data_IF_267225832962
#
_entry.id   IF_267225832962
#
_cell.length_a   1.000
_cell.length_b   1.000
_cell.length_c   1.000
_cell.angle_alpha   90.00
_cell.angle_beta   90.00
_cell.angle_gamma   90.00
#
_symmetry.space_group_name_H-M   'P 1'
#
loop_
_entity.id
_entity.type
_entity.pdbx_description
1 polymer ?
#
# COMPACT_ATOMS: atom_id res chain seq x y z
N UNK A 1 4.03 -9.34 8.21
CA UNK A 1 4.70 -9.12 7.01
C UNK A 1 3.88 -8.65 6.28
N UNK A 2 4.16 -8.68 4.74
CA UNK A 2 3.12 -8.24 3.77
C UNK A 2 3.23 -9.34 2.66
N UNK A 3 1.53 -10.23 3.06
CA UNK A 3 1.24 -11.40 2.59
C UNK A 3 0.88 -11.32 1.16
N UNK A 4 0.67 -11.91 0.21
CA UNK A 4 -0.68 -11.99 -0.67
C UNK A 4 -0.53 -13.63 -1.00
N UNK A 5 -2.03 -13.52 -1.05
CA UNK A 5 -2.76 -14.74 -1.49
C UNK A 5 -3.56 -14.00 -2.90
N UNK A 6 -3.16 -15.03 -3.98
CA UNK A 6 -4.02 -14.58 -5.33
C UNK A 6 -4.37 -15.83 -5.85
N UNK A 7 -5.67 -15.65 -6.57
CA UNK A 7 -6.51 -16.51 -7.06
C UNK A 7 -6.77 -16.10 -8.59
N UNK A 8 -7.10 -17.22 -9.47
CA UNK A 8 -7.62 -17.00 -10.90
C UNK A 8 -8.31 -17.57 -11.18
N UNK A 9 -9.78 -17.07 -12.06
CA UNK A 9 -10.86 -17.83 -12.60
C UNK A 9 -10.89 -16.93 -13.70
N UNK A 10 -11.15 -18.32 -14.90
CA UNK A 10 -11.70 -17.68 -16.00
C UNK A 10 -12.97 -18.25 -16.51
N UNK A 11 -13.82 -17.25 -16.81
CA UNK A 11 -15.24 -17.13 -17.33
C UNK A 11 -15.04 -16.42 -18.36
N UNK A 12 -15.64 -17.48 -19.75
CA UNK A 12 -16.54 -16.31 -20.66
C UNK A 12 -15.20 -16.12 -21.47
N UNK A 13 -13.82 -16.63 -21.35
CA UNK A 13 -13.01 -16.29 -22.32
C UNK A 13 -12.07 -15.12 -21.46
N UNK A 14 -12.36 -14.85 -20.67
CA UNK A 14 -11.95 -13.36 -19.69
C UNK A 14 -11.35 -14.44 -18.12
N UNK A 15 -9.72 -13.83 -18.03
CA UNK A 15 -9.62 -14.20 -16.35
C UNK A 15 -9.72 -13.19 -15.83
N UNK A 16 -10.08 -13.49 -14.61
CA UNK A 16 -10.50 -13.03 -13.69
C UNK A 16 -9.65 -12.61 -12.36
N UNK A 17 -8.55 -11.96 -11.82
CA UNK A 17 -7.69 -12.21 -11.14
C UNK A 17 -7.86 -11.55 -9.17
N UNK A 18 -8.38 -12.13 -8.74
CA UNK A 18 -8.48 -11.45 -7.04
C UNK A 18 -6.92 -11.97 -6.11
N UNK A 19 -6.91 -10.58 -5.39
CA UNK A 19 -6.06 -11.20 -4.16
C UNK A 19 -6.13 -10.30 -3.18
N UNK A 20 -5.79 -11.10 -2.54
CA UNK A 20 -5.78 -10.19 -0.82
C UNK A 20 -4.31 -10.10 -0.55
N UNK A 21 -4.04 -8.78 0.51
CA UNK A 21 -3.03 -7.74 0.73
C UNK A 21 -3.16 -8.42 2.32
N UNK A 22 -2.49 -9.00 2.63
CA UNK A 22 -2.58 -8.74 4.49
C UNK A 22 -1.11 -8.21 4.74
N UNK A 23 -1.07 -6.90 5.75
CA UNK A 23 -0.03 -6.46 6.43
C UNK A 23 -0.74 -7.06 7.84
N UNK A 24 0.76 -7.83 8.58
CA UNK A 24 1.12 -7.96 9.85
C UNK A 24 2.11 -7.15 10.26
N UNK A 25 1.95 -5.87 9.64
CA UNK A 25 2.99 -4.99 10.41
C UNK A 25 2.14 -4.35 11.39
N UNK A 26 2.71 -3.41 12.69
CA UNK A 26 2.23 -2.52 13.23
C UNK A 26 2.59 -1.60 12.58
N UNK A 27 2.74 -0.93 11.64
CA UNK A 27 3.30 -0.01 10.41
C UNK A 27 2.17 -0.09 9.20
N UNK A 28 1.84 1.21 8.70
CA UNK A 28 1.20 1.36 7.31
C UNK A 28 2.13 1.06 6.23
N UNK A 29 1.93 0.20 5.21
CA UNK A 29 2.90 -0.29 4.51
C UNK A 29 2.22 0.63 3.41
N UNK A 30 3.27 0.67 2.03
CA UNK A 30 2.68 1.23 0.66
C UNK A 30 3.26 -0.01 0.08
N UNK A 31 2.52 -0.70 -0.89
CA UNK A 31 2.70 -1.65 -1.28
C UNK A 31 2.81 -1.71 -3.38
N UNK A 32 3.58 -2.14 -3.82
CA UNK A 32 3.16 -2.26 -5.21
C UNK A 32 4.00 -3.51 -5.52
N UNK A 33 2.57 -3.96 -7.00
CA UNK A 33 2.35 -5.14 -7.41
C UNK A 33 2.12 -4.64 -9.20
N UNK A 34 2.72 -5.65 -9.85
CA UNK A 34 2.70 -5.42 -11.34
C UNK A 34 1.83 -6.74 -11.84
N UNK A 35 1.04 -6.61 -12.41
CA UNK A 35 0.28 -7.80 -13.24
C UNK A 35 1.35 -8.41 -14.23
N UNK A 36 1.38 -9.60 -14.40
CA UNK A 36 1.96 -10.73 -15.33
C UNK A 36 1.35 -10.98 -16.64
N UNK A 37 0.07 -10.02 -16.48
CA UNK A 37 -1.28 -10.73 -17.78
C UNK A 37 -1.11 -9.39 -18.24
N UNK A 38 -1.38 -9.16 -19.75
CA UNK A 38 -1.26 -8.20 -20.86
C UNK A 38 -2.37 -8.47 -21.77
N UNK A 39 -3.22 -7.93 -21.75
CA UNK A 39 -3.78 -6.25 -21.23
C UNK A 39 -4.48 -6.88 -20.21
N UNK A 40 -4.25 -5.74 -18.83
CA UNK A 40 -5.22 -5.49 -17.69
C UNK A 40 -6.26 -4.46 -17.37
N UNK A 41 -7.13 -5.13 -17.37
CA UNK A 41 -8.16 -4.86 -17.50
C UNK A 41 -8.70 -4.07 -15.47
N UNK A 42 -8.30 -2.94 -15.43
CA UNK A 42 -8.72 -2.70 -13.93
C UNK A 42 -10.43 -2.06 -13.66
N UNK A 43 -10.45 -2.99 -12.41
CA UNK A 43 -11.86 -2.49 -11.86
C UNK A 43 -12.56 -1.20 -11.93
N UNK A 44 -13.30 -0.83 -12.93
CA UNK A 44 -14.13 0.92 -12.96
C UNK A 44 -15.14 1.15 -11.32
N UNK A 45 -15.29 2.61 -11.00
CA UNK A 45 -15.88 3.04 -10.20
C UNK A 45 -16.43 4.02 -11.10
N UNK A 46 -17.85 4.12 -11.30
CA UNK A 46 -18.67 4.73 -11.98
C UNK A 46 -17.93 4.93 -13.59
N UNK A 47 -17.30 3.73 -14.09
CA UNK A 47 -16.27 4.22 -14.97
C UNK A 47 -14.96 4.70 -15.43
N UNK A 48 -14.45 5.02 -13.94
CA UNK A 48 -13.12 5.78 -14.03
C UNK A 48 -12.53 4.30 -13.28
N UNK A 49 -11.12 4.11 -13.95
CA UNK A 49 -10.37 3.70 -13.32
C UNK A 49 -10.42 3.62 -11.85
N UNK A 50 -10.30 2.62 -10.77
CA UNK A 50 -9.61 2.71 -9.67
C UNK A 50 -8.14 3.29 -9.62
N UNK A 51 -8.18 4.71 -8.78
CA UNK A 51 -6.85 5.89 -8.82
C UNK A 51 -5.70 4.50 -8.65
N UNK A 52 -5.61 3.26 -7.84
CA UNK A 52 -4.78 2.50 -7.19
C UNK A 52 -4.29 1.80 -8.78
N UNK A 53 -4.79 2.01 -9.96
CA UNK A 53 -4.23 0.89 -10.72
C UNK A 53 -3.79 1.87 -11.82
N UNK A 54 -2.40 1.90 -12.29
CA UNK A 54 -1.78 2.42 -13.09
C UNK A 54 -1.33 1.67 -14.27
N UNK A 55 -1.81 1.50 -15.57
CA UNK A 55 -1.90 0.02 -16.49
C UNK A 55 -1.86 -0.94 -16.01
N UNK A 56 -0.80 -1.59 -16.07
CA UNK A 56 -0.26 -3.18 -15.09
C UNK A 56 -0.25 -2.88 -13.65
N UNK A 57 0.08 -1.87 -13.27
CA UNK A 57 0.87 -1.72 -12.17
C UNK A 57 -0.30 -1.11 -10.89
N UNK A 58 -0.37 -2.09 -9.64
CA UNK A 58 -0.95 -1.63 -8.86
C UNK A 58 0.03 -1.14 -7.83
N UNK A 59 -0.66 0.23 -6.88
CA UNK A 59 -0.25 0.98 -5.48
C UNK A 59 -1.24 1.34 -4.60
N UNK A 60 -1.24 0.55 -3.34
CA UNK A 60 -1.98 1.46 -2.51
C UNK A 60 -1.89 1.12 -1.09
N UNK A 61 -1.95 2.07 0.36
CA UNK A 61 -1.92 1.66 0.96
C UNK A 61 -2.74 0.69 1.91
N UNK A 62 -1.58 -0.19 3.00
CA UNK A 62 -2.58 -1.17 3.76
C UNK A 62 -2.02 -0.94 5.20
N UNK A 63 -3.18 -0.36 5.92
CA UNK A 63 -3.26 0.20 7.28
C UNK A 63 -2.51 -1.25 8.10
N UNK A 64 -2.23 -1.06 9.58
CA UNK A 64 -2.04 -1.89 9.99
C UNK A 64 -2.47 -2.81 10.57
N UNK A 65 -2.25 -4.08 10.41
CA UNK A 65 -3.11 -5.51 10.87
C UNK A 65 -4.30 -5.27 10.46
N UNK A 66 -4.10 -4.82 9.25
CA UNK A 66 -5.52 -4.55 7.61
C UNK A 66 -5.28 -5.82 6.71
N UNK A 67 -5.98 -6.12 5.82
CA UNK A 67 -6.17 -6.51 4.80
C UNK A 67 -7.19 -5.56 3.87
N UNK A 68 -6.57 -6.22 2.38
CA UNK A 68 -7.03 -5.49 1.38
C UNK A 68 -7.24 -6.32 0.00
N UNK A 69 -8.41 -6.47 -0.22
CA UNK A 69 -8.93 -6.72 -1.44
C UNK A 69 -8.09 -6.29 -2.81
N UNK A 70 -7.94 -6.78 -3.74
CA UNK A 70 -7.38 -6.22 -5.33
C UNK A 70 -7.97 -7.40 -6.31
N UNK A 71 -8.88 -6.99 -7.22
CA UNK A 71 -8.85 -7.65 -8.31
C UNK A 71 -8.59 -6.82 -9.91
N UNK A 72 -8.34 -7.38 -11.20
CA UNK A 72 -8.55 -6.96 -12.02
C UNK A 72 -9.09 -8.21 -13.06
N UNK A 73 -9.25 -8.08 -14.25
CA UNK A 73 -9.85 -8.87 -15.39
C UNK A 73 -8.75 -8.76 -16.58
N UNK A 74 -8.36 -9.61 -16.91
CA UNK A 74 -7.57 -10.33 -18.47
C UNK A 74 -7.93 -10.96 -19.59
N UNK A 75 -8.12 -10.33 -21.06
CA UNK A 75 -8.59 -11.79 -21.91
C UNK A 75 -7.07 -12.83 -21.85
N UNK A 76 -6.52 -12.65 -21.54
CA UNK A 76 -4.91 -13.04 -21.56
C UNK A 76 -5.21 -15.04 -20.53
N UNK A 77 -4.57 -15.77 -20.42
CA UNK A 77 -4.89 -16.98 -20.38
C UNK A 77 -4.55 -17.07 -18.60
N UNK A 78 -5.04 -18.23 -17.63
CA UNK A 78 -4.50 -18.07 -16.27
C UNK A 78 -3.60 -18.81 -16.53
N UNK A 79 -2.69 -17.99 -15.25
CA UNK A 79 -1.39 -18.67 -14.88
C UNK A 79 -1.26 -18.64 -13.62
N UNK A 80 -0.26 -19.17 -13.07
CA UNK A 80 0.29 -19.86 -11.70
C UNK A 80 0.49 -18.24 -10.66
N UNK A 81 1.55 -17.17 -11.27
CA UNK A 81 1.66 -16.57 -10.96
C UNK A 81 1.07 -14.88 -11.42
N UNK A 82 -0.02 -14.60 -11.15
CA UNK A 82 -0.86 -13.83 -11.89
C UNK A 82 -0.71 -12.22 -11.70
N UNK A 83 0.22 -12.07 -10.55
CA UNK A 83 0.69 -10.96 -9.46
C UNK A 83 2.06 -11.35 -9.06
N UNK A 84 3.02 -10.43 -10.02
CA UNK A 84 4.44 -10.02 -8.99
C UNK A 84 4.55 -9.02 -7.78
N UNK A 85 4.88 -9.34 -7.01
CA UNK A 85 5.96 -8.85 -6.01
C UNK A 85 6.63 -7.49 -6.14
N UNK A 86 6.29 -6.49 -6.38
CA UNK A 86 7.35 -5.49 -6.50
C UNK A 86 8.61 -5.05 -5.50
N UNK A 87 7.73 -4.23 -4.99
CA UNK A 87 7.83 -4.13 -2.81
C UNK A 87 7.23 -3.61 -2.20
N UNK A 88 7.21 -3.91 -1.12
CA UNK A 88 6.72 -2.57 0.25
C UNK A 88 7.81 -1.91 1.03
N UNK A 89 7.03 -0.54 1.05
CA UNK A 89 7.60 0.53 1.87
C UNK A 89 7.16 0.76 2.85
N UNK A 90 7.38 1.60 4.43
CA UNK A 90 6.99 2.18 4.91
C UNK A 90 6.42 2.88 5.00
N UNK A 91 4.81 3.00 4.55
CA UNK A 91 4.19 4.33 4.54
C UNK A 91 5.14 5.14 6.29
N UNK A 92 4.82 6.74 6.13
CA UNK A 92 5.30 7.48 6.58
C UNK A 92 3.36 7.96 7.04
N UNK A 93 3.02 8.12 8.10
CA UNK A 93 1.85 8.51 8.79
C UNK A 93 1.93 9.87 8.28
N UNK A 94 1.48 10.15 7.20
CA UNK A 94 0.73 11.35 7.11
C UNK A 94 0.00 11.83 8.01
N UNK A 95 0.32 12.07 9.27
CA UNK A 95 -0.57 13.13 10.17
C UNK A 95 0.37 14.28 9.48
N UNK A 96 -0.57 14.53 8.85
CA UNK A 96 -0.65 16.42 8.73
C UNK A 96 0.71 17.14 9.98
N UNK A 97 1.81 16.67 10.20
CA UNK A 97 2.39 17.57 11.23
C UNK A 97 2.57 19.09 10.89
N UNK A 98 1.36 20.00 11.12
CA UNK A 98 1.75 21.41 10.39
C UNK A 98 3.07 21.76 10.71
N UNK A 99 4.05 22.06 10.20
CA UNK A 99 5.38 22.38 10.55
C UNK A 99 5.82 23.40 11.50
N UNK A 100 4.71 24.48 11.23
CA UNK A 100 4.04 25.58 12.67
C UNK A 100 4.17 24.86 13.97
N UNK A 101 3.60 23.91 14.12
CA UNK A 101 3.63 22.96 15.71
C UNK A 101 4.33 22.52 16.06
N UNK A 102 5.27 21.72 14.94
CA UNK A 102 6.47 21.15 15.81
C UNK A 102 8.01 22.63 16.06
N UNK A 103 7.87 23.63 15.09
CA UNK A 103 8.55 24.95 15.67
C UNK A 103 8.25 25.15 17.08
N UNK A 104 7.22 26.07 17.42
CA UNK A 104 6.61 25.67 18.85
C UNK A 104 7.12 24.98 19.53
N UNK A 105 7.28 24.08 19.74
CA UNK A 105 7.58 23.12 20.76
C UNK A 105 9.16 22.92 20.88
N UNK A 106 9.89 23.29 19.73
CA UNK A 106 11.02 23.37 19.99
C UNK A 106 11.53 24.11 20.43
N UNK A 107 11.01 25.11 20.21
CA UNK A 107 11.46 26.52 21.21
C UNK A 107 10.71 26.68 22.92
N UNK A 108 9.80 26.13 23.19
CA UNK A 108 9.94 25.56 24.55
C UNK A 108 10.48 24.87 25.84
N UNK A 109 11.66 24.13 24.91
CA UNK A 109 12.78 22.76 25.41
C UNK A 109 13.68 24.05 25.94
N UNK A 110 13.75 24.45 27.08
CA UNK A 110 14.75 25.00 28.13
C UNK A 110 15.16 23.77 28.66
N UNK A 111 16.27 23.60 29.27
CA UNK A 111 17.02 22.07 29.64
C UNK A 111 16.74 22.97 31.18
N UNK A 112 16.66 22.41 31.92
CA UNK A 112 16.53 22.77 33.83
C UNK A 112 17.95 23.05 33.46
N UNK A 113 18.23 24.47 33.91
CA UNK A 113 19.56 25.31 34.48
C UNK A 113 19.60 24.71 35.88
N UNK A 114 20.10 23.44 36.28
CA UNK A 114 20.12 23.48 37.66
C UNK A 114 21.14 21.51 37.57
N UNK A 115 22.48 22.13 37.79
CA UNK A 115 23.66 21.21 38.52
C UNK A 115 24.71 21.66 38.58
N UNK A 116 25.05 23.18 38.84
CA UNK A 116 26.27 23.54 39.05
C UNK A 116 26.44 23.26 40.19
N UNK A 117 27.48 22.46 41.20
CA UNK A 117 27.34 21.92 42.22
C UNK A 117 28.43 21.73 42.52
N UNK A 118 29.51 21.98 42.37
CA UNK A 118 30.61 22.65 43.14
C UNK A 118 30.98 21.91 44.40
N UNK A 119 31.91 20.86 44.67
CA UNK A 119 33.15 20.82 45.57
C UNK A 119 33.33 19.04 45.81
#
# INVERSE_FOLDING_TARGET
>A
MVDIAASTERRDGVTFVSAILTNDRTTPQRVRLESTLEPVWPPRRNGVVVPEWDGERWQGRLEPDSRRGIGFASPAATTDEPLRFVGAKRAADRARIDTQVIRSSLERWEPPAEVDGRR
#
